data_IF_280401836495
#
_entry.id   IF_280401836495
#
_cell.length_a   1.000
_cell.length_b   1.000
_cell.length_c   1.000
_cell.angle_alpha   90.00
_cell.angle_beta   90.00
_cell.angle_gamma   90.00
#
_symmetry.space_group_name_H-M   'P 1'
#
loop_
_entity.id
_entity.type
_entity.pdbx_description
1 polymer ?
#
# COMPACT_ATOMS: atom_id res chain seq x y z
N UNK A 1 9.48 -13.66 -7.09
CA UNK A 1 9.70 -11.85 -6.90
C UNK A 1 7.83 -11.52 -7.92
N UNK A 2 7.71 -10.61 -7.47
CA UNK A 2 6.14 -10.53 -7.36
C UNK A 2 6.22 -9.22 -8.75
N UNK A 3 4.69 -9.35 -9.93
CA UNK A 3 4.66 -9.27 -10.85
C UNK A 3 3.47 -7.94 -10.48
N UNK A 4 3.05 -7.45 -9.12
CA UNK A 4 2.12 -6.65 -8.79
C UNK A 4 2.79 -5.08 -8.70
N UNK A 5 2.67 -4.06 -8.56
CA UNK A 5 2.83 -3.16 -8.61
C UNK A 5 2.05 -2.26 -7.17
N UNK A 6 2.74 -1.47 -6.24
CA UNK A 6 2.41 -1.22 -4.71
C UNK A 6 2.66 0.26 -4.94
N UNK A 7 1.72 1.43 -5.66
CA UNK A 7 2.11 2.86 -5.05
C UNK A 7 1.24 3.52 -4.49
N UNK A 8 1.43 4.64 -4.06
CA UNK A 8 1.19 5.94 -3.19
C UNK A 8 0.96 7.51 -3.73
N UNK A 9 -0.01 8.00 -3.58
CA UNK A 9 0.04 9.65 -3.75
C UNK A 9 -0.39 9.77 -2.46
N UNK A 10 -1.08 10.96 -2.27
CA UNK A 10 -1.87 12.26 -1.33
C UNK A 10 -3.33 11.26 -1.07
N UNK A 11 -4.14 10.54 -1.67
CA UNK A 11 -5.23 10.12 -1.93
C UNK A 11 -5.73 9.37 -0.31
N UNK A 12 -4.88 9.19 0.60
CA UNK A 12 -5.13 8.54 2.16
C UNK A 12 -5.03 6.79 1.23
N UNK A 13 -4.19 6.40 0.08
CA UNK A 13 -4.44 4.47 -0.12
C UNK A 13 -3.13 4.16 -0.36
N UNK A 14 -3.24 3.08 -0.54
CA UNK A 14 -1.29 2.37 -1.34
C UNK A 14 -2.70 1.45 -2.24
N UNK A 15 -2.58 1.86 -3.73
CA UNK A 15 -2.83 0.82 -4.76
C UNK A 15 -1.31 -0.31 -5.38
N UNK A 16 -2.33 -1.25 -4.91
CA UNK A 16 -1.90 -2.62 -5.34
C UNK A 16 -2.27 -2.64 -7.16
N UNK A 17 -1.84 -2.87 -8.35
CA UNK A 17 -2.30 -2.91 -9.40
C UNK A 17 -0.99 -3.14 -10.38
N UNK A 18 -1.64 -3.82 -11.74
CA UNK A 18 -0.87 -4.07 -12.34
C UNK A 18 -0.89 -3.64 -13.91
N UNK A 19 -0.28 -3.05 -14.96
CA UNK A 19 -0.50 -3.08 -16.68
C UNK A 19 -1.26 -4.75 -16.98
N UNK A 20 -1.88 -4.09 -18.11
CA UNK A 20 -2.61 -4.89 -18.75
C UNK A 20 -3.94 -5.45 -17.74
N UNK A 21 -4.53 -6.66 -17.96
CA UNK A 21 -5.45 -7.31 -17.49
C UNK A 21 -5.08 -8.16 -16.76
N UNK A 22 -5.76 -9.17 -15.90
CA UNK A 22 -5.52 -9.64 -14.38
C UNK A 22 -4.61 -11.20 -15.06
N UNK A 23 -5.22 -11.16 -16.33
CA UNK A 23 -4.65 -12.73 -16.55
C UNK A 23 -3.76 -12.66 -17.96
N UNK A 24 -3.04 -11.46 -18.32
CA UNK A 24 -1.63 -11.45 -18.88
C UNK A 24 -0.31 -11.48 -18.16
N UNK A 25 0.13 -12.12 -19.19
CA UNK A 25 2.18 -12.16 -17.90
C UNK A 25 2.86 -10.67 -18.79
N UNK A 26 2.38 -10.86 -19.88
CA UNK A 26 3.27 -10.17 -20.73
C UNK A 26 2.88 -8.49 -20.81
N UNK A 27 3.58 -7.99 -20.97
CA UNK A 27 3.13 -5.93 -21.28
C UNK A 27 3.34 -5.90 -22.55
N UNK A 28 2.28 -5.17 -23.65
CA UNK A 28 2.18 -5.09 -24.76
C UNK A 28 2.51 -3.90 -25.03
N UNK A 29 3.38 -3.14 -25.96
CA UNK A 29 4.19 -2.10 -26.10
C UNK A 29 2.67 -1.31 -26.67
N UNK A 30 2.18 0.08 -26.38
CA UNK A 30 0.61 0.71 -26.61
C UNK A 30 -0.69 0.30 -25.91
N UNK A 31 -0.30 -0.95 -25.14
CA UNK A 31 -1.17 -0.64 -23.88
C UNK A 31 -1.05 -0.23 -23.27
N UNK A 32 -2.33 0.58 -22.92
CA UNK A 32 -2.48 1.35 -21.77
C UNK A 32 -3.35 0.86 -20.22
N UNK A 33 -3.89 -0.14 -21.11
CA UNK A 33 -4.98 -0.82 -19.57
C UNK A 33 -3.92 -1.02 -17.86
N UNK A 34 -4.79 -1.26 -17.38
CA UNK A 34 -4.57 -1.44 -16.02
C UNK A 34 -5.35 -2.18 -14.92
N UNK A 35 -5.17 -2.72 -14.26
CA UNK A 35 -5.97 -3.74 -13.23
C UNK A 35 -5.52 -3.07 -12.26
N UNK A 36 -6.43 -2.86 -11.37
CA UNK A 36 -6.37 -2.63 -9.40
C UNK A 36 -6.78 -3.67 -9.02
N UNK A 37 -5.98 -4.53 -8.07
CA UNK A 37 -6.28 -5.93 -7.55
C UNK A 37 -6.49 -5.40 -6.15
N UNK A 38 -6.01 -4.02 -5.39
CA UNK A 38 -6.33 -3.97 -4.28
C UNK A 38 -5.78 -2.49 -3.87
N UNK A 39 -6.76 -2.30 -2.51
CA UNK A 39 -6.61 -0.85 -2.36
C UNK A 39 -6.62 -0.62 -0.84
N UNK A 40 -5.63 -0.63 0.11
CA UNK A 40 -5.02 -0.50 1.57
C UNK A 40 -5.63 1.04 1.88
N UNK A 41 -6.79 1.75 2.21
CA UNK A 41 -7.55 2.61 2.71
C UNK A 41 -6.70 3.22 4.19
N UNK A 42 -6.01 3.93 4.19
CA UNK A 42 -5.94 4.80 5.17
C UNK A 42 -6.53 6.62 5.70
N UNK A 43 -5.57 7.21 6.78
CA UNK A 43 -6.55 8.63 6.86
C UNK A 43 -5.18 9.09 7.50
N UNK A 44 -5.20 10.38 7.35
CA UNK A 44 -3.96 11.75 7.85
C UNK A 44 -2.74 11.53 7.17
N UNK A 45 -2.69 11.42 5.82
CA UNK A 45 -1.45 10.93 5.10
C UNK A 45 -1.21 11.69 3.99
N UNK A 46 -1.49 13.02 3.72
CA UNK A 46 -1.45 13.81 2.68
C UNK A 46 -0.95 14.79 2.27
N UNK A 47 0.71 14.70 3.01
CA UNK A 47 2.01 15.18 2.58
C UNK A 47 2.38 14.60 1.87
N UNK A 48 3.56 15.25 1.30
CA UNK A 48 4.61 14.73 0.56
C UNK A 48 5.77 13.75 1.29
N UNK A 49 6.50 12.78 0.76
CA UNK A 49 7.77 12.29 1.15
C UNK A 49 7.21 11.12 2.39
N UNK A 50 6.07 10.42 2.34
CA UNK A 50 5.89 9.62 3.21
C UNK A 50 6.37 8.14 2.27
N UNK A 51 6.92 7.08 3.40
CA UNK A 51 7.41 6.03 2.29
C UNK A 51 6.43 4.99 2.83
N UNK A 52 5.90 4.00 2.55
CA UNK A 52 5.82 2.32 2.96
C UNK A 52 6.76 1.39 2.96
N UNK A 53 6.89 0.52 3.57
CA UNK A 53 7.96 -0.30 3.48
C UNK A 53 7.61 -1.73 3.60
N UNK A 54 7.72 -2.87 2.92
CA UNK A 54 7.53 -4.16 3.11
C UNK A 54 8.45 -5.03 3.70
N UNK A 55 7.80 -6.09 4.49
CA UNK A 55 8.94 -6.77 4.89
C UNK A 55 9.51 -7.48 4.08
N UNK A 56 10.80 -8.31 4.27
CA UNK A 56 11.63 -9.30 3.83
C UNK A 56 10.55 -10.74 2.83
N UNK A 57 9.70 -10.77 3.26
CA UNK A 57 8.82 -12.03 3.27
C UNK A 57 7.97 -11.54 2.28
N UNK A 58 7.10 -10.31 2.39
CA UNK A 58 6.23 -9.79 1.54
C UNK A 58 4.99 -10.06 1.73
N UNK A 59 4.64 -10.00 3.70
CA UNK A 59 3.69 -10.57 4.54
C UNK A 59 3.21 -9.21 4.75
N UNK A 60 4.34 -8.54 5.20
CA UNK A 60 3.60 -7.26 5.71
C UNK A 60 3.65 -5.98 5.28
N UNK A 61 2.81 -4.92 5.02
CA UNK A 61 3.13 -3.41 4.33
C UNK A 61 3.15 -2.62 5.69
N UNK A 62 3.56 -1.79 6.32
CA UNK A 62 3.69 -0.78 7.49
C UNK A 62 4.09 0.79 6.45
N UNK A 63 2.84 1.75 6.58
CA UNK A 63 3.12 3.09 6.67
C UNK A 63 2.50 3.93 7.67
N UNK A 64 3.57 4.73 7.84
CA UNK A 64 3.52 6.03 8.69
C UNK A 64 2.56 6.70 8.36
N UNK A 65 1.92 7.76 9.10
CA UNK A 65 0.92 9.01 8.84
C UNK A 65 1.57 10.13 9.17
N UNK A 66 0.73 12.30 8.75
CA UNK A 66 0.83 12.76 9.21
C UNK A 66 1.15 13.02 11.06
N UNK A 67 0.00 11.89 11.62
CA UNK A 67 -0.29 12.27 13.16
C UNK A 67 -0.02 11.48 13.73
N UNK A 68 1.54 10.93 13.63
CA UNK A 68 2.62 10.38 14.43
C UNK A 68 1.95 8.36 14.62
N UNK A 69 0.71 8.16 13.37
CA UNK A 69 0.37 6.82 13.55
C UNK A 69 0.84 5.88 12.54
N UNK A 70 1.14 4.72 12.79
CA UNK A 70 1.92 3.83 11.63
C UNK A 70 0.64 2.33 11.79
N UNK A 71 0.23 2.42 10.25
CA UNK A 71 -1.01 1.27 9.78
C UNK A 71 0.06 -0.30 9.34
N UNK A 72 0.18 -1.07 9.73
CA UNK A 72 -0.02 -2.20 9.22
C UNK A 72 -1.02 -3.32 8.76
N UNK A 73 -0.48 -3.87 7.89
CA UNK A 73 -1.29 -4.48 7.13
C UNK A 73 -1.04 -5.82 6.79
N UNK A 74 -1.65 -7.03 7.02
CA UNK A 74 -1.21 -8.21 6.09
C UNK A 74 -1.63 -8.26 5.06
N UNK A 75 -0.53 -8.78 3.98
CA UNK A 75 -0.40 -9.55 2.81
C UNK A 75 -0.39 -10.64 2.28
N UNK A 76 -1.49 -11.36 1.39
CA UNK A 76 -1.50 -12.54 1.36
C UNK A 76 -2.88 -13.49 1.93
N UNK A 77 -3.74 -12.36 2.85
CA UNK A 77 -4.49 -13.51 3.56
C UNK A 77 -6.35 -12.91 2.89
N UNK A 78 -6.39 -13.50 1.60
CA UNK A 78 -7.53 -13.18 0.85
C UNK A 78 -9.04 -14.13 1.17
N UNK A 79 -8.88 -14.60 2.27
CA UNK A 79 -10.22 -14.69 3.06
C UNK A 79 -10.52 -14.09 3.56
N UNK A 80 -10.10 -12.78 4.07
CA UNK A 80 -10.56 -11.88 5.41
C UNK A 80 -10.50 -10.28 5.01
N UNK A 81 -9.74 -10.11 3.83
CA UNK A 81 -10.29 -8.85 3.62
C UNK A 81 -8.38 -8.26 4.70
N UNK A 82 -7.88 -6.99 3.91
CA UNK A 82 -6.98 -6.57 4.54
C UNK A 82 -6.91 -5.80 5.85
N UNK A 83 -6.65 -7.12 6.79
CA UNK A 83 -6.38 -6.56 7.99
C UNK A 83 -5.47 -5.33 8.44
N UNK A 84 -6.13 -4.45 8.85
CA UNK A 84 -5.17 -3.10 9.38
C UNK A 84 -4.95 -3.39 10.88
N UNK A 85 -3.60 -3.23 11.66
CA UNK A 85 -3.22 -2.79 13.11
C UNK A 85 -2.54 -1.69 12.74
N UNK A 86 -3.11 -0.85 14.32
CA UNK A 86 -2.50 1.05 14.02
C UNK A 86 -1.40 0.56 15.39
N UNK A 87 -0.16 0.75 15.56
CA UNK A 87 0.41 1.59 16.24
C UNK A 87 0.34 2.63 16.97
N UNK A 88 0.56 3.29 17.95
CA UNK A 88 0.12 4.69 18.51
C UNK A 88 0.99 5.12 19.83
N UNK A 89 1.79 5.96 19.60
CA UNK A 89 2.07 6.16 20.81
C UNK A 89 1.99 7.72 21.32
N UNK A 90 1.24 8.02 22.20
CA UNK A 90 0.79 9.36 23.07
C UNK A 90 1.69 10.41 22.65
N UNK A 91 3.02 10.20 22.62
CA UNK A 91 3.95 11.44 22.27
C UNK A 91 4.64 11.26 21.05
N UNK A 92 4.16 10.37 20.44
CA UNK A 92 4.59 10.56 18.26
C UNK A 92 3.02 11.07 17.80
N UNK A 93 3.13 12.30 17.82
CA UNK A 93 2.30 13.54 17.10
C UNK A 93 2.58 14.21 15.97
N UNK A 94 4.13 14.08 15.60
CA UNK A 94 4.51 14.30 14.06
C UNK A 94 4.77 12.83 13.14
N UNK A 95 4.58 13.58 11.91
CA UNK A 95 4.50 13.01 10.78
C UNK A 95 5.78 11.89 10.51
N UNK A 96 5.71 10.48 10.39
CA UNK A 96 6.89 9.28 10.61
C UNK A 96 6.69 8.78 8.58
N UNK A 97 8.06 8.62 8.64
CA UNK A 97 8.47 8.74 6.86
C UNK A 97 8.94 7.65 6.85
#
# INVERSE_FOLDING_TARGET
MGDLILSKSCENAIICWKPGRLEETDIRPGDNSVTIVHRFDYKECEIWFIRFAVDYSQRVIALGNQCGKTMVWELGNVAGGSRVSQLVHPRCVAAVR
#
